data_IF_544573355245
#
_entry.id   IF_544573355245
#
_cell.length_a   1.000
_cell.length_b   1.000
_cell.length_c   1.000
_cell.angle_alpha   90.00
_cell.angle_beta   90.00
_cell.angle_gamma   90.00
#
_symmetry.space_group_name_H-M   'P 1'
#
loop_
_entity.id
_entity.type
_entity.pdbx_description
1 polymer ?
#
# COMPACT_ATOMS: atom_id res chain seq x y z
N UNK A 1 13.29 -23.88 12.93
CA UNK A 1 12.84 -23.01 14.08
C UNK A 1 11.94 -21.94 13.74
N UNK A 2 10.69 -22.29 14.30
CA UNK A 2 9.66 -21.76 14.26
C UNK A 2 9.61 -21.10 15.78
N UNK A 3 10.03 -19.93 15.19
CA UNK A 3 9.97 -19.09 16.70
C UNK A 3 8.35 -18.80 16.71
N UNK A 4 7.87 -19.30 17.94
CA UNK A 4 6.40 -19.36 18.47
C UNK A 4 6.14 -18.23 19.21
N UNK A 5 7.27 -16.91 19.51
CA UNK A 5 6.97 -15.64 19.99
C UNK A 5 6.91 -14.71 19.38
N UNK A 6 6.55 -14.92 17.51
CA UNK A 6 6.06 -13.93 16.71
C UNK A 6 5.13 -13.00 17.22
N UNK A 7 4.64 -12.12 17.73
CA UNK A 7 3.49 -10.93 18.21
C UNK A 7 3.11 -10.68 16.75
N UNK A 8 1.78 -9.85 17.83
CA UNK A 8 1.05 -9.36 16.20
C UNK A 8 1.60 -8.94 14.92
N UNK A 9 0.94 -9.17 13.52
CA UNK A 9 1.06 -8.36 12.94
C UNK A 9 -0.65 -7.51 11.95
N UNK A 10 -0.04 -6.33 12.18
CA UNK A 10 -1.82 -5.72 12.40
C UNK A 10 -1.71 -4.46 11.25
N UNK A 11 -2.51 -4.52 10.44
CA UNK A 11 -2.34 -3.24 9.24
C UNK A 11 -3.78 -3.03 9.11
N UNK A 12 -3.92 -1.82 8.94
CA UNK A 12 -5.36 -1.49 8.30
C UNK A 12 -5.10 -0.88 7.11
N UNK A 13 -6.28 -0.72 6.41
CA UNK A 13 -6.22 -0.70 5.02
C UNK A 13 -7.59 -0.18 4.43
N UNK A 14 -7.73 0.50 3.84
CA UNK A 14 -9.10 0.96 3.21
C UNK A 14 -8.46 1.12 1.05
N UNK A 15 -9.92 0.78 1.07
CA UNK A 15 -9.77 0.74 -0.66
C UNK A 15 -10.11 1.54 -1.37
N UNK A 16 -9.40 1.76 -2.24
CA UNK A 16 -9.04 3.43 -2.83
C UNK A 16 -9.73 3.56 -4.13
N UNK A 17 -9.64 2.40 -4.52
CA UNK A 17 -10.38 2.36 -6.08
C UNK A 17 -10.56 0.89 -6.66
N UNK A 18 -11.70 0.94 -7.62
CA UNK A 18 -11.52 -0.98 -7.89
C UNK A 18 -11.57 -0.37 -9.12
N UNK A 19 -11.16 -2.02 -10.40
CA UNK A 19 -10.74 -1.88 -11.64
C UNK A 19 -10.50 -3.17 -12.01
N UNK A 20 -9.98 -3.07 -13.62
CA UNK A 20 -9.88 -4.27 -14.14
C UNK A 20 -8.47 -4.51 -14.77
N UNK A 21 -7.52 -5.37 -14.69
CA UNK A 21 -6.77 -5.39 -14.99
C UNK A 21 -6.20 -6.80 -15.94
N UNK A 22 -5.81 -6.91 -17.46
CA UNK A 22 -5.71 -8.53 -17.91
C UNK A 22 -6.37 -9.52 -17.59
N UNK A 23 -8.34 -8.70 -18.17
CA UNK A 23 -9.29 -9.14 -17.73
C UNK A 23 -9.72 -9.42 -16.34
N UNK A 24 -8.85 -9.46 -15.63
CA UNK A 24 -9.45 -9.76 -13.79
C UNK A 24 -9.43 -8.04 -13.15
N UNK A 25 -10.23 -8.96 -11.65
CA UNK A 25 -10.77 -7.74 -10.96
C UNK A 25 -9.83 -7.23 -10.01
N UNK A 26 -9.36 -6.12 -9.92
CA UNK A 26 -8.65 -5.49 -8.84
C UNK A 26 -8.22 -4.38 -7.86
N UNK A 27 -8.02 -4.56 -6.93
CA UNK A 27 -8.24 -3.11 -5.73
C UNK A 27 -6.91 -2.19 -5.87
N UNK A 28 -7.34 -0.59 -5.86
CA UNK A 28 -5.87 0.16 -5.15
C UNK A 28 -6.29 0.11 -3.49
N UNK A 29 -5.44 -0.41 -3.04
CA UNK A 29 -5.91 0.01 -1.60
C UNK A 29 -4.61 0.92 -0.88
N UNK A 30 -4.86 1.57 0.04
CA UNK A 30 -4.19 2.27 1.06
C UNK A 30 -3.89 1.50 1.96
N UNK A 31 -2.67 1.15 2.82
CA UNK A 31 -2.44 0.34 3.90
C UNK A 31 -1.53 1.09 4.94
N UNK A 32 -1.58 1.18 6.47
CA UNK A 32 -1.38 1.47 7.59
C UNK A 32 -1.19 0.64 8.63
N UNK A 33 0.52 -0.08 8.43
CA UNK A 33 1.04 -1.28 9.32
C UNK A 33 1.16 -0.32 10.17
N UNK A 34 0.52 -1.02 11.79
CA UNK A 34 1.02 -1.04 13.38
C UNK A 34 2.50 -1.12 13.53
N UNK A 35 2.50 -2.69 12.56
CA UNK A 35 4.13 -2.83 12.86
C UNK A 35 4.59 -3.32 11.76
N UNK A 36 5.58 -3.68 12.00
CA UNK A 36 6.99 -3.94 10.90
C UNK A 36 7.32 -4.86 10.74
N UNK A 37 6.33 -6.06 10.28
CA UNK A 37 7.23 -7.45 10.11
C UNK A 37 7.52 -7.87 8.89
N UNK A 38 8.64 -8.73 8.71
CA UNK A 38 8.90 -9.60 7.46
C UNK A 38 7.97 -9.42 6.57
N UNK A 39 7.34 -8.77 5.26
CA UNK A 39 7.28 -9.05 4.15
C UNK A 39 5.62 -8.64 4.64
N UNK A 40 5.22 -8.13 5.94
CA UNK A 40 3.40 -7.85 6.21
C UNK A 40 2.64 -7.53 5.36
N UNK A 41 2.53 -6.37 4.93
CA UNK A 41 1.78 -6.41 4.39
C UNK A 41 1.59 -7.14 2.61
N UNK A 42 2.55 -7.65 2.05
CA UNK A 42 2.62 -8.74 0.91
C UNK A 42 1.33 -10.02 1.42
N UNK A 43 2.03 -10.65 3.01
CA UNK A 43 1.32 -11.42 3.62
C UNK A 43 0.15 -11.81 3.90
N UNK A 44 0.07 -10.32 4.19
CA UNK A 44 -1.89 -9.84 4.88
C UNK A 44 -2.56 -9.67 3.49
N UNK A 45 -2.14 -9.25 2.16
CA UNK A 45 -2.97 -9.04 0.97
C UNK A 45 -3.29 -10.57 0.26
N UNK A 46 -1.79 -11.73 0.03
CA UNK A 46 -1.95 -12.62 -0.43
C UNK A 46 -2.88 -13.84 0.56
N UNK A 47 -2.80 -13.34 1.37
CA UNK A 47 -3.35 -14.86 2.58
C UNK A 47 -4.25 -14.08 3.40
N UNK A 48 -4.46 -12.58 4.08
CA UNK A 48 -5.36 -12.44 4.82
C UNK A 48 -6.52 -11.78 4.15
N UNK A 49 -6.23 -10.99 2.97
CA UNK A 49 -7.58 -10.95 1.98
C UNK A 49 -7.77 -11.47 0.67
N UNK A 50 -7.05 -12.77 0.70
CA UNK A 50 -6.89 -13.74 -0.41
C UNK A 50 -7.06 -12.88 -1.55
N UNK A 51 -6.19 -12.01 -2.11
CA UNK A 51 -5.59 -10.79 -2.88
C UNK A 51 -4.31 -10.45 -3.12
N UNK A 52 -3.43 -11.12 -3.42
CA UNK A 52 -1.83 -10.98 -3.57
C UNK A 52 -2.21 -9.75 -4.47
N UNK A 53 -0.80 -8.87 -4.57
CA UNK A 53 -0.43 -7.59 -4.80
C UNK A 53 0.24 -8.13 -5.93
N UNK A 54 0.18 -7.22 -7.29
CA UNK A 54 0.26 -7.06 -8.34
C UNK A 54 1.60 -6.98 -8.50
N UNK A 55 2.16 -8.04 -9.18
CA UNK A 55 3.66 -8.32 -9.39
C UNK A 55 4.44 -8.68 -8.14
N UNK A 56 3.96 -9.18 -7.52
CA UNK A 56 4.29 -10.40 -6.06
C UNK A 56 4.77 -11.97 -6.39
N UNK A 57 5.94 -11.60 -7.21
CA UNK A 57 6.48 -13.29 -7.27
C UNK A 57 6.50 -13.79 -6.30
N UNK A 58 6.53 -13.63 -5.11
CA UNK A 58 6.83 -14.47 -3.67
C UNK A 58 5.40 -15.21 -3.46
N UNK A 59 4.55 -14.02 -3.39
CA UNK A 59 2.94 -14.79 -2.21
C UNK A 59 1.78 -14.44 -3.45
N UNK A 60 2.43 -13.78 -5.06
CA UNK A 60 0.91 -14.32 -5.81
C UNK A 60 1.21 -15.08 -6.63
N UNK A 61 0.21 -15.59 -7.56
CA UNK A 61 -0.06 -17.10 -8.67
C UNK A 61 -0.54 -15.75 -9.84
N UNK A 62 -0.48 -14.99 -9.97
CA UNK A 62 -0.35 -13.53 -11.17
C UNK A 62 0.66 -13.00 -11.73
N UNK A 63 1.54 -14.31 -11.82
CA UNK A 63 3.24 -13.76 -12.28
C UNK A 63 3.42 -13.01 -13.57
N UNK A 64 1.94 -13.15 -14.03
CA UNK A 64 1.71 -12.61 -15.14
C UNK A 64 0.85 -11.43 -15.50
N UNK A 65 0.98 -10.35 -16.58
CA UNK A 65 0.27 -9.02 -15.94
C UNK A 65 1.12 -8.08 -17.74
N UNK A 66 0.23 -7.17 -18.17
CA UNK A 66 0.22 -6.75 -19.50
C UNK A 66 0.96 -7.47 -20.60
N UNK A 67 1.85 -6.85 -20.35
CA UNK A 67 3.21 -7.10 -21.38
C UNK A 67 4.03 -8.42 -21.47
N UNK A 68 4.25 -9.26 -20.70
CA UNK A 68 5.12 -10.24 -20.03
C UNK A 68 6.02 -9.85 -20.13
N UNK A 69 6.67 -8.63 -19.56
CA UNK A 69 7.60 -8.00 -19.28
C UNK A 69 8.12 -8.35 -17.37
N UNK A 70 9.07 -8.16 -17.17
CA UNK A 70 9.29 -8.96 -15.51
C UNK A 70 8.32 -8.29 -14.96
N UNK A 71 8.22 -8.85 -13.39
CA UNK A 71 6.35 -7.93 -13.06
C UNK A 71 7.34 -7.08 -11.75
N UNK A 72 7.10 -5.91 -12.08
CA UNK A 72 7.75 -4.81 -10.71
C UNK A 72 6.38 -5.12 -9.78
N UNK A 73 6.82 -5.15 -8.52
CA UNK A 73 5.70 -5.17 -7.22
C UNK A 73 4.98 -3.82 -7.03
N UNK A 74 3.85 -4.08 -7.55
CA UNK A 74 2.96 -3.04 -7.02
C UNK A 74 2.58 -2.51 -5.81
N UNK A 75 3.47 -2.35 -5.06
CA UNK A 75 3.72 -1.85 -3.27
C UNK A 75 4.68 -0.80 -3.44
N UNK A 76 4.23 0.29 -3.03
CA UNK A 76 4.94 1.77 -3.04
C UNK A 76 4.76 2.21 -1.32
N UNK A 77 5.58 3.01 -0.57
CA UNK A 77 5.57 3.77 0.77
C UNK A 77 5.37 5.15 -0.11
N UNK A 78 4.26 5.24 0.08
CA UNK A 78 3.61 6.87 -0.47
C UNK A 78 4.24 8.13 0.40
N UNK A 79 3.68 8.09 1.73
CA UNK A 79 3.49 8.80 2.25
C UNK A 79 4.08 8.06 4.10
N UNK A 80 5.05 9.68 5.02
CA UNK A 80 5.15 9.14 5.86
C UNK A 80 5.45 10.70 7.05
N UNK A 81 4.65 10.20 7.98
CA UNK A 81 4.85 11.18 9.03
C UNK A 81 5.34 10.70 9.98
N UNK A 82 6.48 11.98 9.97
CA UNK A 82 7.40 12.01 11.54
C UNK A 82 7.67 13.11 12.22
N UNK A 83 7.77 13.23 13.22
CA UNK A 83 8.42 14.13 13.78
C UNK A 83 9.56 15.41 14.08
N UNK A 84 8.97 16.31 13.92
CA UNK A 84 10.33 17.61 13.60
C UNK A 84 10.65 17.85 15.32
N UNK A 85 12.13 17.53 15.51
CA UNK A 85 12.29 18.59 17.14
C UNK A 85 13.28 19.70 16.78
N UNK A 86 13.43 20.56 15.55
CA UNK A 86 14.06 21.98 15.58
C UNK A 86 12.95 22.69 15.87
N UNK A 87 12.96 23.89 16.67
CA UNK A 87 12.41 24.98 16.79
C UNK A 87 11.95 25.50 15.40
N UNK A 88 10.65 26.39 15.61
CA UNK A 88 10.50 26.88 14.55
C UNK A 88 9.69 26.05 13.22
N UNK A 89 9.67 24.35 13.25
CA UNK A 89 8.96 23.64 12.41
C UNK A 89 7.85 22.91 12.89
N UNK A 90 6.90 22.82 12.19
CA UNK A 90 5.46 21.64 12.64
C UNK A 90 5.94 20.26 13.31
N UNK A 91 5.55 19.94 14.38
CA UNK A 91 6.07 18.91 15.44
C UNK A 91 5.83 18.11 14.42
N UNK A 92 4.95 17.75 13.61
CA UNK A 92 5.02 16.55 12.40
C UNK A 92 4.89 17.50 10.99
N UNK A 93 5.85 16.42 10.39
CA UNK A 93 5.78 16.63 8.88
C UNK A 93 5.75 15.37 7.97
N UNK A 94 4.72 15.69 7.17
CA UNK A 94 4.51 14.97 6.12
C UNK A 94 5.46 14.76 5.09
N UNK A 95 6.18 13.55 4.70
CA UNK A 95 7.16 13.59 3.29
C UNK A 95 6.27 12.26 2.70
N UNK A 96 5.87 13.06 1.83
CA UNK A 96 5.14 12.03 0.08
C UNK A 96 6.03 12.00 -1.31
N UNK A 97 5.86 10.49 -1.60
CA UNK A 97 6.90 10.20 -2.36
C UNK A 97 6.53 10.12 -3.69
N UNK A 98 6.78 10.44 -4.79
CA UNK A 98 6.06 10.64 -6.27
C UNK A 98 5.65 9.30 -6.73
N UNK A 99 4.76 8.80 -7.27
CA UNK A 99 4.29 7.81 -7.81
C UNK A 99 5.31 7.19 -8.86
N UNK A 100 5.70 5.92 -8.69
CA UNK A 100 7.00 5.42 -9.45
C UNK A 100 6.23 4.80 -10.78
N UNK A 101 6.72 5.30 -12.36
CA UNK A 101 5.94 5.04 -14.00
C UNK A 101 5.44 3.48 -13.50
N UNK A 102 5.67 2.79 -13.07
CA UNK A 102 5.09 1.20 -13.19
C UNK A 102 3.31 1.21 -13.29
N UNK A 103 3.61 1.81 -11.22
CA UNK A 103 2.29 2.01 -10.94
C UNK A 103 1.29 3.16 -11.68
N UNK A 104 1.93 3.82 -11.78
CA UNK A 104 1.25 4.82 -12.86
C UNK A 104 0.51 4.37 -13.93
N UNK A 105 1.09 3.87 -14.99
CA UNK A 105 0.91 2.91 -16.13
C UNK A 105 -0.23 2.32 -15.88
N UNK A 106 -0.58 0.97 -14.54
CA UNK A 106 -1.70 0.43 -14.26
C UNK A 106 -2.38 1.71 -13.48
N UNK A 107 -2.66 2.44 -13.21
CA UNK A 107 -3.69 3.88 -12.63
C UNK A 107 -4.41 4.05 -13.66
N UNK A 108 -3.88 4.35 -14.43
CA UNK A 108 -3.78 4.72 -15.83
C UNK A 108 -5.15 3.89 -16.80
N UNK A 109 -4.78 3.08 -17.08
CA UNK A 109 -5.25 1.73 -17.52
C UNK A 109 -6.56 1.36 -16.79
N UNK A 110 -6.32 1.36 -15.14
CA UNK A 110 -7.25 1.08 -14.64
C UNK A 110 -8.73 2.77 -14.13
N UNK A 111 -8.38 3.68 -14.94
CA UNK A 111 -8.94 5.26 -14.90
C UNK A 111 -9.16 5.60 -13.50
N UNK A 112 -7.84 5.37 -12.49
CA UNK A 112 -7.10 5.91 -11.41
C UNK A 112 -6.83 7.42 -11.40
N UNK A 113 -6.65 7.67 -10.66
CA UNK A 113 -6.17 9.21 -10.39
C UNK A 113 -4.99 9.68 -9.74
N UNK A 114 -3.56 9.00 -10.12
CA UNK A 114 -2.71 9.08 -9.39
C UNK A 114 -2.39 10.26 -7.80
N UNK A 115 -3.33 11.41 -7.80
CA UNK A 115 -2.56 12.72 -7.37
C UNK A 115 -4.18 12.53 -6.22
N UNK A 116 -5.27 11.78 -6.41
CA UNK A 116 -6.27 11.51 -5.45
C UNK A 116 -5.87 11.39 -4.18
N UNK A 117 -5.95 12.73 -3.01
CA UNK A 117 -5.15 12.01 -1.95
C UNK A 117 -5.65 10.87 -1.32
N UNK A 118 -4.57 10.47 -0.09
CA UNK A 118 -5.22 9.73 0.78
C UNK A 118 -6.40 9.26 1.99
N UNK A 119 -7.39 9.18 1.85
CA UNK A 119 -8.37 9.12 2.54
C UNK A 119 -8.15 8.99 3.93
N UNK A 120 -7.51 8.01 4.29
CA UNK A 120 -7.54 8.23 5.93
C UNK A 120 -6.13 9.03 6.63
N UNK A 121 -5.57 9.61 5.47
CA UNK A 121 -4.30 10.81 6.15
C UNK A 121 -5.14 11.70 6.54
N UNK A 122 -6.32 12.29 5.40
CA UNK A 122 -7.00 13.80 5.76
C UNK A 122 -8.04 13.75 6.66
N UNK A 123 -8.21 13.08 8.11
CA UNK A 123 -8.69 13.22 8.93
C UNK A 123 -8.36 14.91 9.25
N UNK A 124 -9.67 15.64 8.88
CA UNK A 124 -10.09 16.65 10.10
C UNK A 124 -9.37 16.76 11.75
N UNK A 125 -8.71 17.58 11.93
CA UNK A 125 -8.21 17.76 13.36
C UNK A 125 -9.78 16.86 14.44
N UNK A 126 -9.87 16.23 14.63
CA UNK A 126 -10.79 15.22 15.09
C UNK A 126 -11.36 13.37 14.78
N UNK A 127 -10.79 12.90 13.83
CA UNK A 127 -11.02 11.68 13.57
C UNK A 127 -9.76 10.85 14.29
N UNK A 128 -10.77 9.99 15.16
CA UNK A 128 -10.04 9.15 15.83
C UNK A 128 -8.69 8.02 15.03
N UNK A 129 -7.98 8.30 15.18
CA UNK A 129 -6.73 6.73 14.71
C UNK A 129 -7.30 5.61 14.80
N UNK A 130 -7.75 5.21 13.73
CA UNK A 130 -8.71 3.86 13.41
C UNK A 130 -7.87 2.83 14.40
N UNK A 131 -8.59 2.45 15.64
CA UNK A 131 -8.04 1.75 16.67
C UNK A 131 -7.74 0.24 15.75
#
# INVERSE_FOLDING_TARGET
VVDVEAGPAVTNYVVTGRGVLDDAPVAWLSLYPFTGRKHQLRVHCAEGLQTAIVGDGKYGQRTTGPDGATRRLHLHHRKVVLPWKEPGRPELTAVTAPVPPHLLATWRSCGWDPDQEDPAVNGHAGSPPLR
#
